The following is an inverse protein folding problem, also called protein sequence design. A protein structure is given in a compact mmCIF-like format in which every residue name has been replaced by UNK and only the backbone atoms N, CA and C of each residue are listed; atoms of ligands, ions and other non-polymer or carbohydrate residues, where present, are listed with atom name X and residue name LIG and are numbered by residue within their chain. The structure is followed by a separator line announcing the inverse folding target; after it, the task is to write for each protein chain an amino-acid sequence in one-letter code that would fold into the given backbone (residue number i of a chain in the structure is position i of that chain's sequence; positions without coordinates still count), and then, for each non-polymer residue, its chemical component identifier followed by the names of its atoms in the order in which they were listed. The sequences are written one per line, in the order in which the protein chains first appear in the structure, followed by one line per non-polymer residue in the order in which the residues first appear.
data_IF_313961379387
#
_entry.id   IF_313961379387
#
_cell.length_a   1.000
_cell.length_b   1.000
_cell.length_c   1.000
_cell.angle_alpha   90.00
_cell.angle_beta   90.00
_cell.angle_gamma   90.00
#
_symmetry.space_group_name_H-M   'P 1'
#
loop_
_entity.id
_entity.type
_entity.pdbx_description
1 polymer ?
#
# COMPACT_ATOMS: atom_id res chain seq x y z
N UNK A 1 -13.57 -13.63 10.06
CA UNK A 1 -13.91 -12.53 8.87
C UNK A 1 -12.18 -12.38 8.58
N UNK A 2 -11.28 -13.07 7.69
CA UNK A 2 -10.12 -12.49 7.83
C UNK A 2 -9.12 -13.08 6.63
N UNK A 3 -8.73 -14.50 6.25
CA UNK A 3 -8.10 -14.78 5.04
C UNK A 3 -8.40 -14.12 3.53
N UNK A 4 -9.72 -14.29 3.43
CA UNK A 4 -10.72 -13.50 1.90
C UNK A 4 -10.15 -11.96 1.69
N UNK A 5 -10.51 -11.24 2.34
CA UNK A 5 -10.13 -9.82 2.28
C UNK A 5 -8.84 -9.44 2.03
N UNK A 6 -7.76 -9.83 3.04
CA UNK A 6 -6.55 -9.59 2.91
C UNK A 6 -5.96 -10.33 1.26
N UNK A 7 -6.79 -11.34 1.05
CA UNK A 7 -6.28 -12.02 0.15
C UNK A 7 -6.52 -11.62 -1.57
N UNK A 8 -8.32 -10.35 -1.29
CA UNK A 8 -8.26 -9.76 -2.36
C UNK A 8 -7.59 -8.58 -2.58
N UNK A 9 -7.32 -7.91 -1.55
CA UNK A 9 -6.15 -6.23 -1.82
C UNK A 9 -5.32 -7.11 -2.15
N UNK A 10 -4.18 -8.30 -1.70
CA UNK A 10 -3.48 -8.63 -2.08
C UNK A 10 -3.57 -9.44 -3.53
N UNK A 11 -4.30 -9.45 -4.23
CA UNK A 11 -5.04 -9.80 -5.71
C UNK A 11 -4.90 -8.49 -6.22
N UNK A 12 -5.62 -7.42 -6.04
CA UNK A 12 -6.42 -6.42 -6.65
C UNK A 12 -4.56 -5.63 -6.67
N UNK A 13 -3.86 -5.40 -5.64
CA UNK A 13 -2.64 -4.46 -5.47
C UNK A 13 -1.60 -5.29 -6.69
N UNK A 14 -1.55 -6.18 -6.84
CA UNK A 14 -0.85 -6.98 -8.12
C UNK A 14 -1.11 -6.93 -9.35
N UNK A 15 -2.50 -6.60 -9.57
CA UNK A 15 -2.81 -6.20 -10.93
C UNK A 15 -2.65 -5.13 -10.88
N UNK A 16 -2.98 -3.75 -9.85
CA UNK A 16 -2.60 -2.63 -10.54
C UNK A 16 -1.31 -2.29 -10.36
N UNK A 17 -0.24 -3.24 -10.06
CA UNK A 17 1.04 -2.83 -9.93
C UNK A 17 1.39 -3.10 -11.36
N UNK A 18 1.18 -4.11 -12.30
CA UNK A 18 1.83 -4.68 -13.62
C UNK A 18 1.50 -3.49 -14.47
N UNK A 19 0.21 -2.75 -14.07
CA UNK A 19 -0.21 -1.70 -14.98
C UNK A 19 0.38 0.18 -14.30
N UNK A 20 1.21 0.29 -13.40
CA UNK A 20 1.52 1.11 -12.69
C UNK A 20 2.89 2.28 -13.37
N UNK A 21 2.53 3.20 -14.09
CA UNK A 21 3.82 4.05 -14.36
C UNK A 21 4.57 4.18 -13.60
N UNK A 22 5.79 4.27 -14.15
CA UNK A 22 6.72 4.77 -12.84
C UNK A 22 7.88 6.05 -13.63
N UNK A 23 7.17 7.07 -14.09
CA UNK A 23 7.58 7.91 -14.90
C UNK A 23 7.69 9.07 -13.24
N UNK A 24 6.61 9.02 -12.20
CA UNK A 24 6.38 10.15 -11.38
C UNK A 24 6.61 9.13 -9.57
N UNK A 25 6.88 7.85 -10.27
CA UNK A 25 6.83 7.18 -8.59
C UNK A 25 8.07 7.34 -7.91
N UNK A 26 8.20 7.75 -6.84
CA UNK A 26 9.34 7.50 -6.22
C UNK A 26 10.60 6.77 -5.89
N UNK A 27 11.61 7.42 -5.60
CA UNK A 27 12.80 6.10 -5.63
C UNK A 27 13.25 6.53 -4.35
N UNK A 28 13.39 6.98 -3.49
CA UNK A 28 13.16 6.64 -1.78
C UNK A 28 12.64 7.36 -0.70
N UNK A 29 11.05 7.91 -1.22
CA UNK A 29 10.01 8.24 -0.28
C UNK A 29 9.26 6.75 0.00
N UNK A 30 8.91 6.11 1.14
CA UNK A 30 7.88 5.31 1.27
C UNK A 30 6.18 5.48 -0.12
N UNK A 31 5.82 4.36 -0.73
CA UNK A 31 4.68 4.37 -1.36
C UNK A 31 4.50 3.09 -1.51
N UNK A 32 3.37 2.53 -1.87
CA UNK A 32 2.44 1.17 -2.32
C UNK A 32 2.68 1.09 -3.37
N UNK A 33 3.18 -0.13 -3.94
CA UNK A 33 3.38 -0.95 -4.82
C UNK A 33 2.65 -0.50 -5.91
N UNK A 34 1.42 0.02 -5.75
CA UNK A 34 0.38 0.34 -6.28
C UNK A 34 -0.98 1.43 -5.77
N UNK A 35 -2.06 2.01 -5.89
CA UNK A 35 -3.09 2.14 -5.72
C UNK A 35 -3.03 3.32 -4.70
N UNK A 36 -3.39 3.69 -4.07
CA UNK A 36 -3.95 5.34 -3.04
C UNK A 36 -3.26 4.71 -1.99
N UNK A 37 -2.70 5.83 -1.35
CA UNK A 37 -2.14 5.84 0.00
C UNK A 37 -2.22 7.41 0.41
N UNK A 38 -2.82 7.85 1.90
CA UNK A 38 -2.78 8.40 2.63
C UNK A 38 -1.92 8.42 3.66
N UNK A 39 -3.01 8.34 5.05
CA UNK A 39 -2.06 8.63 6.65
C UNK A 39 -0.75 7.71 7.00
N UNK A 40 0.36 8.51 7.59
CA UNK A 40 1.07 7.24 8.42
C UNK A 40 0.76 7.14 9.09
N UNK A 41 0.24 5.49 9.25
CA UNK A 41 0.19 4.69 11.05
C UNK A 41 0.77 3.97 11.54
N UNK A 42 0.82 3.86 12.51
CA UNK A 42 1.67 2.72 13.15
C UNK A 42 3.32 3.08 13.25
N UNK A 43 3.79 4.72 13.20
CA UNK A 43 5.31 4.63 13.36
C UNK A 43 5.57 4.31 14.57
N UNK A 44 6.46 3.48 14.35
CA UNK A 44 7.19 2.76 15.64
C UNK A 44 8.80 2.11 15.71
N UNK A 45 9.38 2.04 16.82
CA UNK A 45 10.20 1.44 16.76
C UNK A 45 10.04 -0.21 17.38
N UNK A 46 10.06 -0.95 17.29
CA UNK A 46 9.69 -2.32 17.50
C UNK A 46 10.77 -3.85 17.01
N UNK A 47 11.34 -4.35 17.76
CA UNK A 47 12.32 -5.82 18.21
C UNK A 47 13.40 -5.18 16.53
N UNK A 48 13.85 -4.07 16.78
CA UNK A 48 14.99 -3.54 16.41
C UNK A 48 14.96 -3.24 15.07
N UNK A 49 13.72 -2.93 14.31
CA UNK A 49 13.04 -2.17 13.24
C UNK A 49 12.33 -1.03 12.88
N UNK A 50 12.19 0.11 12.27
CA UNK A 50 11.34 0.95 12.28
C UNK A 50 10.26 0.24 11.35
N UNK A 51 8.88 0.32 11.71
CA UNK A 51 7.53 -0.13 11.04
C UNK A 51 6.92 1.19 10.72
N UNK A 52 6.47 1.40 9.07
CA UNK A 52 5.94 2.83 8.72
C UNK A 52 4.56 1.62 8.51
N UNK A 53 3.15 2.27 8.62
CA UNK A 53 2.21 1.41 7.84
C UNK A 53 1.60 2.78 7.54
N UNK A 54 0.29 2.47 6.65
CA UNK A 54 -0.45 3.51 5.93
C UNK A 54 -1.97 3.21 5.40
N UNK A 55 -2.55 4.21 5.35
CA UNK A 55 -3.73 3.87 4.90
C UNK A 55 -3.55 3.97 3.55
N UNK A 56 -4.53 2.58 3.23
CA UNK A 56 -4.11 2.45 2.00
C UNK A 56 -5.70 1.60 1.00
N UNK A 57 -5.62 1.99 -0.18
CA UNK A 57 -6.54 1.37 -0.77
C UNK A 57 -6.36 0.62 -2.13
N UNK A 58 -5.76 -0.89 -1.71
CA UNK A 58 -5.34 -1.13 -3.01
C UNK A 58 -5.96 -1.53 -4.14
N UNK A 59 -7.23 -1.11 -4.76
CA UNK A 59 -8.37 -1.57 -6.02
C UNK A 59 -8.28 -0.69 -6.65
N UNK A 60 -7.61 1.30 -6.28
CA UNK A 60 -7.81 1.98 -7.25
C UNK A 60 -6.60 2.80 -6.50
N UNK A 61 -6.16 3.94 -7.34
CA UNK A 61 -5.32 5.14 -7.08
C UNK A 61 -5.98 6.22 -6.10
N UNK A 62 -7.55 6.09 -6.32
CA UNK A 62 -8.37 6.87 -5.65
C UNK A 62 -8.74 6.73 -3.93
N UNK A 63 -8.68 7.48 -3.41
CA UNK A 63 -9.77 7.64 -2.08
C UNK A 63 -10.79 6.79 -2.33
N UNK A 64 -10.66 5.50 -1.41
CA UNK A 64 -11.84 4.42 -0.78
C UNK A 64 -12.06 3.89 0.54
N UNK A 65 -13.36 2.93 0.06
CA UNK A 65 -12.80 1.40 0.93
C UNK A 65 -11.81 0.34 0.20
#
# INVERSE_FOLDING_TARGET
MTQSRLHAAQTALAKLHEHRGNTFYPHFHLAPPAGWMNDPNGLIWFNDRYHAFYQHHPMSEHWGP
#
